data_IF_674840034061
#
_entry.id   IF_674840034061
#
_cell.length_a   1.000
_cell.length_b   1.000
_cell.length_c   1.000
_cell.angle_alpha   90.00
_cell.angle_beta   90.00
_cell.angle_gamma   90.00
#
_symmetry.space_group_name_H-M   'P 1'
#
loop_
_entity.id
_entity.type
_entity.pdbx_description
1 polymer ?
#
# COMPACT_ATOMS: atom_id res chain seq x y z
N UNK A 1 18.79 -68.39 -34.78
CA UNK A 1 18.57 -67.99 -34.06
C UNK A 1 19.13 -66.46 -34.33
N UNK A 2 17.91 -65.68 -35.17
CA UNK A 2 17.81 -64.53 -36.16
C UNK A 2 17.21 -63.34 -34.77
N UNK A 3 18.29 -62.57 -34.63
CA UNK A 3 17.80 -61.34 -33.79
C UNK A 3 17.31 -60.35 -34.20
N UNK A 4 16.14 -60.40 -33.92
CA UNK A 4 15.00 -59.01 -34.20
C UNK A 4 15.56 -57.98 -33.56
N UNK A 5 15.98 -56.84 -34.72
CA UNK A 5 16.48 -55.46 -34.62
C UNK A 5 15.18 -54.57 -33.78
N UNK A 6 15.07 -54.09 -33.02
CA UNK A 6 14.40 -53.02 -32.42
C UNK A 6 14.23 -52.23 -33.56
N UNK A 7 12.62 -51.66 -33.90
CA UNK A 7 12.38 -50.85 -34.63
C UNK A 7 13.02 -49.31 -34.54
N UNK A 8 13.15 -49.03 -35.29
CA UNK A 8 13.89 -47.57 -35.38
C UNK A 8 12.98 -46.59 -34.57
N UNK A 9 13.47 -45.75 -33.77
CA UNK A 9 13.27 -44.74 -32.51
C UNK A 9 12.47 -43.57 -34.25
N UNK A 10 11.41 -43.80 -34.44
CA UNK A 10 10.69 -42.81 -35.15
C UNK A 10 10.92 -41.23 -34.43
N UNK A 11 11.73 -40.27 -35.14
CA UNK A 11 11.71 -39.17 -34.48
C UNK A 11 10.07 -38.55 -34.43
N UNK A 12 9.16 -38.46 -33.40
CA UNK A 12 8.01 -38.04 -33.21
C UNK A 12 7.84 -36.82 -33.70
N UNK A 13 7.88 -36.26 -35.16
CA UNK A 13 7.81 -34.65 -35.57
C UNK A 13 6.32 -34.70 -34.64
N UNK A 14 6.50 -34.17 -33.71
CA UNK A 14 5.53 -33.43 -33.07
C UNK A 14 4.95 -31.89 -33.58
N UNK A 15 5.71 -31.66 -34.72
CA UNK A 15 5.40 -30.35 -35.74
C UNK A 15 4.30 -30.81 -36.95
N UNK A 16 4.02 -31.50 -37.19
CA UNK A 16 3.60 -32.70 -38.59
C UNK A 16 1.68 -33.10 -37.99
N UNK A 17 1.80 -33.32 -36.32
CA UNK A 17 0.66 -34.09 -35.50
C UNK A 17 -0.07 -32.58 -35.28
N UNK A 18 -1.87 -32.87 -36.06
CA UNK A 18 -2.17 -32.07 -35.91
C UNK A 18 -3.02 -31.70 -34.93
N UNK A 19 -3.07 -32.73 -33.67
CA UNK A 19 -3.39 -32.74 -32.66
C UNK A 19 -2.72 -32.54 -31.01
N UNK A 20 -1.21 -32.19 -32.16
CA UNK A 20 0.10 -31.17 -31.24
C UNK A 20 -0.06 -29.71 -31.62
N UNK A 21 -0.75 -29.26 -32.91
CA UNK A 21 -0.52 -28.13 -33.48
C UNK A 21 -1.90 -27.65 -32.60
N UNK A 22 -2.52 -28.08 -32.86
CA UNK A 22 -4.28 -27.57 -32.27
C UNK A 22 -4.01 -27.64 -30.51
N UNK A 23 -3.32 -28.27 -29.61
CA UNK A 23 -3.06 -28.20 -28.51
C UNK A 23 -1.98 -26.86 -28.54
N UNK A 24 -1.25 -26.66 -28.91
CA UNK A 24 -0.36 -25.12 -28.98
C UNK A 24 -0.92 -24.43 -29.43
N UNK A 25 -2.21 -24.35 -30.60
CA UNK A 25 -2.88 -23.16 -30.52
C UNK A 25 -4.08 -22.79 -29.69
N UNK A 26 -4.14 -24.33 -28.80
CA UNK A 26 -5.60 -23.56 -27.93
C UNK A 26 -4.75 -23.34 -26.12
N UNK A 27 -3.67 -23.61 -26.49
CA UNK A 27 -2.28 -22.92 -25.42
C UNK A 27 -2.21 -21.83 -26.06
N UNK A 28 -1.73 -21.20 -26.96
CA UNK A 28 -1.25 -20.09 -27.33
C UNK A 28 -2.33 -18.74 -27.47
N UNK A 29 -3.69 -19.58 -27.84
CA UNK A 29 -5.27 -18.37 -27.99
C UNK A 29 -5.33 -18.46 -29.33
N UNK A 30 -4.34 -18.49 -30.11
CA UNK A 30 -4.43 -18.71 -31.92
C UNK A 30 -5.14 -19.68 -32.94
N UNK A 31 -6.22 -19.48 -33.18
CA UNK A 31 -6.87 -20.37 -33.53
C UNK A 31 -8.26 -20.91 -33.59
N UNK A 32 -9.48 -20.31 -33.35
CA UNK A 32 -10.90 -20.82 -32.69
C UNK A 32 -11.12 -19.97 -32.42
N UNK A 33 -12.35 -18.88 -33.14
CA UNK A 33 -13.57 -18.91 -33.44
C UNK A 33 -14.35 -19.36 -33.19
N UNK A 34 -14.87 -19.32 -31.97
CA UNK A 34 -16.24 -20.49 -31.96
C UNK A 34 -17.11 -19.60 -32.57
N UNK A 35 -18.37 -20.44 -32.95
CA UNK A 35 -19.88 -19.63 -33.49
C UNK A 35 -20.38 -18.63 -33.62
N UNK A 36 -19.74 -18.60 -32.50
CA UNK A 36 -20.25 -17.04 -31.56
C UNK A 36 -19.24 -16.03 -31.83
N UNK A 37 -18.18 -15.89 -32.25
CA UNK A 37 -17.27 -14.85 -32.42
C UNK A 37 -16.57 -14.58 -31.68
N UNK A 38 -16.47 -15.34 -30.42
CA UNK A 38 -15.57 -15.15 -29.21
C UNK A 38 -14.06 -15.55 -29.47
N UNK A 39 -12.93 -14.79 -29.43
CA UNK A 39 -11.91 -15.19 -29.49
C UNK A 39 -11.29 -16.43 -27.94
N UNK A 40 -11.30 -17.63 -28.28
CA UNK A 40 -10.82 -18.53 -27.34
C UNK A 40 -9.19 -17.95 -26.63
N UNK A 41 -9.57 -17.20 -25.13
CA UNK A 41 -8.33 -16.86 -24.83
C UNK A 41 -7.16 -17.49 -24.00
N UNK A 42 -6.07 -17.51 -24.80
CA UNK A 42 -4.70 -18.75 -24.43
C UNK A 42 -5.13 -19.53 -22.63
N UNK A 43 -4.74 -20.48 -23.17
CA UNK A 43 -4.73 -20.93 -21.96
C UNK A 43 -3.44 -20.63 -20.70
N UNK A 44 -2.74 -20.06 -21.45
CA UNK A 44 -1.62 -19.28 -20.46
C UNK A 44 -2.05 -18.10 -20.06
N UNK A 45 -2.70 -17.39 -20.92
CA UNK A 45 -3.60 -15.99 -19.91
C UNK A 45 -4.75 -16.68 -18.82
N UNK A 46 -4.73 -17.70 -19.04
CA UNK A 46 -6.13 -18.69 -17.98
C UNK A 46 -4.76 -19.01 -16.87
N UNK A 47 -4.00 -19.22 -17.29
CA UNK A 47 -3.06 -20.33 -16.04
C UNK A 47 -1.72 -18.87 -15.62
N UNK A 48 -1.67 -17.88 -16.36
CA UNK A 48 -0.63 -16.73 -15.82
C UNK A 48 -1.99 -16.15 -15.12
N UNK A 49 -2.85 -16.46 -15.21
CA UNK A 49 -4.14 -15.11 -14.56
C UNK A 49 -4.02 -13.72 -15.64
N UNK A 50 -5.04 -13.19 -15.45
CA UNK A 50 -5.13 -12.04 -16.04
C UNK A 50 -4.45 -10.82 -15.25
N UNK A 51 -3.27 -10.53 -15.21
CA UNK A 51 -2.25 -9.87 -14.94
C UNK A 51 -2.79 -8.08 -15.04
N UNK A 52 -3.81 -8.48 -16.03
CA UNK A 52 -4.54 -6.55 -16.25
C UNK A 52 -5.04 -6.14 -14.94
N UNK A 53 -5.28 -7.32 -14.11
CA UNK A 53 -6.02 -6.79 -12.74
C UNK A 53 -4.73 -5.49 -12.09
N UNK A 54 -3.46 -5.56 -12.54
CA UNK A 54 -2.49 -4.96 -12.08
C UNK A 54 -2.68 -3.16 -12.29
N UNK A 55 -3.30 -3.17 -13.26
CA UNK A 55 -3.73 -2.08 -13.70
C UNK A 55 -5.44 -1.89 -12.52
N UNK A 56 -5.31 -1.88 -10.94
CA UNK A 56 -6.14 -1.16 -10.53
C UNK A 56 -5.82 0.78 -10.37
N UNK A 57 -6.78 0.94 -10.93
CA UNK A 57 -6.62 2.41 -11.12
C UNK A 57 -7.29 3.12 -9.77
N UNK A 58 -5.23 3.10 -9.30
CA UNK A 58 -5.15 3.77 -7.88
C UNK A 58 -5.77 5.18 -7.92
N UNK A 59 -6.59 5.59 -6.96
CA UNK A 59 -7.54 6.89 -6.87
C UNK A 59 -6.90 7.73 -6.66
N UNK A 60 -7.18 8.81 -7.74
CA UNK A 60 -6.30 10.34 -7.78
C UNK A 60 -6.26 10.74 -6.95
N UNK A 61 -4.84 11.04 -6.23
CA UNK A 61 -4.73 11.62 -5.11
C UNK A 61 -4.24 11.19 -3.88
N UNK A 62 -3.74 9.39 -4.10
CA UNK A 62 -3.50 8.38 -2.70
C UNK A 62 -2.03 9.02 -3.09
N UNK A 63 -1.26 9.06 -3.50
CA UNK A 63 0.30 9.23 -4.17
C UNK A 63 0.38 10.33 -3.59
N UNK A 64 -0.43 11.51 -3.82
CA UNK A 64 0.18 12.65 -3.38
C UNK A 64 -0.26 12.84 -1.52
N UNK A 65 -1.54 12.43 -1.21
CA UNK A 65 -1.56 12.22 0.07
C UNK A 65 -0.80 11.35 1.14
N UNK A 66 0.14 10.49 0.23
CA UNK A 66 0.87 9.43 1.36
C UNK A 66 2.43 10.33 1.20
N UNK A 67 2.61 11.12 0.32
CA UNK A 67 3.70 12.01 -0.41
C UNK A 67 3.64 13.03 1.45
N UNK A 68 2.16 13.90 1.23
CA UNK A 68 2.35 14.69 1.75
C UNK A 68 2.52 14.30 3.05
N UNK A 69 2.09 13.15 3.61
CA UNK A 69 2.61 12.69 4.97
C UNK A 69 3.52 12.23 4.99
N UNK A 70 4.43 11.29 4.57
CA UNK A 70 5.70 11.12 4.47
C UNK A 70 6.35 12.11 4.64
N UNK A 71 6.53 13.47 4.05
CA UNK A 71 7.05 14.91 4.52
C UNK A 71 6.78 15.49 5.97
N UNK A 72 5.62 15.04 6.24
CA UNK A 72 4.93 15.70 7.34
C UNK A 72 5.45 14.99 8.91
N UNK A 73 5.84 13.84 8.69
CA UNK A 73 6.14 12.69 9.20
C UNK A 73 7.72 12.70 9.61
N UNK A 74 8.09 13.04 7.83
CA UNK A 74 10.03 13.61 8.20
C UNK A 74 10.20 15.13 9.18
N UNK A 75 9.40 15.92 8.92
CA UNK A 75 9.15 17.08 9.20
C UNK A 75 9.26 17.13 10.83
N UNK A 76 8.05 16.91 11.21
CA UNK A 76 7.92 16.29 12.85
C UNK A 76 9.05 15.65 13.53
N UNK A 77 9.39 14.66 12.86
CA UNK A 77 10.66 14.16 13.35
C UNK A 77 12.18 14.48 13.65
N UNK A 78 12.73 15.38 12.71
CA UNK A 78 13.32 15.95 12.39
C UNK A 78 13.21 17.06 13.78
N UNK A 79 11.87 17.95 13.71
CA UNK A 79 11.33 19.04 15.04
C UNK A 79 11.71 18.64 16.43
N UNK A 80 11.22 16.85 16.06
CA UNK A 80 11.20 16.55 17.53
C UNK A 80 12.87 15.89 18.00
N UNK A 81 13.80 15.94 17.24
CA UNK A 81 14.82 15.21 17.66
C UNK A 81 16.29 16.97 17.71
N UNK A 82 16.28 17.73 17.15
CA UNK A 82 16.44 19.20 16.63
C UNK A 82 16.01 19.52 18.15
N UNK A 83 14.93 20.43 18.31
CA UNK A 83 14.30 21.52 18.86
C UNK A 83 12.76 21.05 19.60
N UNK A 84 13.49 19.52 21.13
CA UNK A 84 12.21 19.16 21.83
C UNK A 84 11.62 20.19 22.20
N UNK A 85 11.96 21.34 22.65
CA UNK A 85 11.20 22.29 23.67
C UNK A 85 10.32 23.15 22.79
N UNK A 86 10.09 24.01 21.41
CA UNK A 86 9.56 24.07 21.23
C UNK A 86 8.30 23.54 20.34
N UNK A 87 8.55 22.13 20.00
CA UNK A 87 7.35 21.01 19.81
C UNK A 87 6.30 20.98 21.28
N UNK A 88 7.18 21.15 22.76
CA UNK A 88 6.35 20.46 23.74
C UNK A 88 5.62 22.49 23.83
N UNK A 89 6.34 23.61 24.08
CA UNK A 89 5.90 24.16 24.12
C UNK A 89 4.54 24.98 23.71
N UNK A 90 4.18 24.48 21.78
CA UNK A 90 3.69 25.15 21.22
C UNK A 90 2.42 23.91 21.32
N UNK A 91 2.59 23.25 21.94
CA UNK A 91 1.66 21.55 22.41
C UNK A 91 1.12 22.09 23.42
N UNK A 92 1.28 22.17 24.75
CA UNK A 92 1.30 22.29 25.90
C UNK A 92 1.47 23.81 26.61
N UNK A 93 2.10 24.75 26.18
CA UNK A 93 2.41 26.13 26.51
C UNK A 93 3.06 25.90 28.43
N UNK A 94 3.53 24.15 28.57
CA UNK A 94 4.12 24.29 29.71
C UNK A 94 5.34 24.47 29.87
N UNK A 95 6.14 25.08 30.93
CA UNK A 95 7.70 25.00 31.14
C UNK A 95 8.35 23.01 31.05
N UNK A 96 9.38 22.74 30.42
CA UNK A 96 9.41 21.50 29.98
C UNK A 96 10.21 20.70 31.64
N UNK A 97 9.56 20.74 32.53
CA UNK A 97 10.11 20.28 33.84
C UNK A 97 10.99 18.92 33.85
N UNK A 98 10.54 18.10 33.23
CA UNK A 98 10.92 16.98 33.31
C UNK A 98 11.31 15.77 32.04
N UNK A 99 12.73 16.02 31.42
CA UNK A 99 12.94 15.04 30.51
C UNK A 99 12.71 15.29 29.19
N UNK A 100 13.81 15.91 28.01
CA UNK A 100 14.22 16.46 27.34
C UNK A 100 14.06 14.85 26.08
N UNK A 101 14.40 13.65 27.02
CA UNK A 101 14.73 12.28 26.34
C UNK A 101 13.94 11.49 26.16
N UNK A 102 12.25 11.63 26.16
CA UNK A 102 11.46 11.14 25.91
C UNK A 102 10.93 11.71 24.41
N UNK A 103 10.87 12.96 24.22
CA UNK A 103 10.67 13.72 23.55
C UNK A 103 11.80 13.13 21.60
N UNK A 104 12.67 13.16 22.20
CA UNK A 104 13.95 12.98 21.14
C UNK A 104 13.61 11.27 21.21
N UNK A 105 13.51 10.23 21.84
CA UNK A 105 13.17 9.27 21.22
C UNK A 105 11.86 9.01 20.38
N UNK A 106 10.70 9.38 21.02
CA UNK A 106 9.50 9.91 20.11
C UNK A 106 10.18 10.30 18.67
N UNK A 107 10.82 11.08 18.93
CA UNK A 107 11.66 11.78 17.00
C UNK A 107 12.09 10.73 16.40
N UNK A 108 12.83 10.17 17.01
CA UNK A 108 13.39 8.79 16.50
C UNK A 108 12.74 7.65 16.05
N UNK A 109 11.64 7.47 16.88
CA UNK A 109 10.48 6.68 16.21
C UNK A 109 9.60 6.77 15.15
N UNK A 110 9.04 8.24 14.66
CA UNK A 110 8.89 8.64 13.92
C UNK A 110 9.70 8.77 13.02
N UNK A 111 11.31 8.84 12.85
CA UNK A 111 11.90 8.99 11.64
C UNK A 111 12.13 7.58 11.21
N UNK A 112 12.14 6.59 11.37
CA UNK A 112 12.33 5.20 11.16
C UNK A 112 10.64 5.03 10.78
N UNK A 113 9.74 5.27 11.24
CA UNK A 113 8.45 5.26 10.46
C UNK A 113 8.13 5.85 8.98
N UNK A 114 9.22 6.99 8.97
CA UNK A 114 8.73 8.06 8.11
C UNK A 114 9.51 7.43 7.11
N UNK A 115 10.67 6.90 6.97
CA UNK A 115 11.55 5.85 5.85
C UNK A 115 10.54 4.66 5.33
N UNK A 116 10.10 4.42 6.23
CA UNK A 116 9.13 3.17 5.77
C UNK A 116 8.08 3.94 5.06
N UNK A 117 7.14 4.91 5.16
CA UNK A 117 6.04 5.63 4.07
C UNK A 117 7.18 5.97 3.42
N UNK A 118 8.27 6.71 3.28
CA UNK A 118 9.28 7.12 1.75
C UNK A 118 9.29 5.48 1.13
N UNK A 119 9.49 4.56 1.68
CA UNK A 119 9.64 3.80 0.31
C UNK A 119 8.18 3.04 0.15
N UNK A 120 7.15 3.11 0.67
CA UNK A 120 5.69 2.90 1.00
C UNK A 120 5.27 3.73 -0.58
N UNK A 121 5.67 5.08 -0.86
CA UNK A 121 5.57 5.84 -2.55
C UNK A 121 5.72 4.65 -3.53
N UNK A 122 7.07 4.03 -3.45
CA UNK A 122 7.71 3.24 -4.61
C UNK A 122 7.09 1.95 -5.06
N UNK A 123 6.27 1.58 -4.03
CA UNK A 123 5.47 0.10 -3.76
C UNK A 123 3.88 0.14 -4.35
N UNK A 124 3.66 -0.69 -5.63
CA UNK A 124 2.29 -0.59 -6.39
C UNK A 124 1.54 -1.50 -6.06
N UNK A 125 1.95 -2.41 -4.31
CA UNK A 125 0.96 -3.19 -3.55
C UNK A 125 0.51 -2.90 -2.72
N UNK A 126 -1.26 -3.06 -3.17
CA UNK A 126 -2.23 -2.73 -2.73
C UNK A 126 -2.28 -3.41 -1.35
N UNK A 127 -2.16 -3.87 -0.76
CA UNK A 127 -1.48 -4.64 0.73
C UNK A 127 -0.37 -3.59 1.50
N UNK A 128 0.67 -3.37 0.65
CA UNK A 128 1.49 -2.53 1.33
C UNK A 128 0.71 -0.98 1.44
N UNK A 129 -0.04 -0.23 0.87
CA UNK A 129 -0.58 1.12 0.62
C UNK A 129 -1.79 0.62 1.81
N UNK A 130 -2.58 0.04 1.97
CA UNK A 130 -3.39 -0.91 3.37
C UNK A 130 -3.35 -0.57 4.49
N UNK A 131 -2.08 -1.04 4.94
CA UNK A 131 -1.20 -1.21 6.04
C UNK A 131 -0.72 0.20 6.67
N UNK A 132 0.29 0.78 5.17
CA UNK A 132 0.62 2.26 5.53
C UNK A 132 -0.35 2.93 6.16
N UNK A 133 -1.25 3.19 5.39
CA UNK A 133 -2.44 4.34 5.82
C UNK A 133 -3.25 3.44 7.08
N UNK A 134 -3.17 2.47 7.34
CA UNK A 134 -3.64 1.90 8.50
C UNK A 134 -2.85 2.47 9.49
N UNK A 135 -1.75 2.30 9.52
CA UNK A 135 -0.62 2.60 10.11
C UNK A 135 -0.71 4.18 10.92
N UNK A 136 -0.61 4.94 9.81
CA UNK A 136 -1.21 6.18 10.14
C UNK A 136 -2.68 6.89 10.78
N UNK A 137 -3.53 6.41 10.08
CA UNK A 137 -4.55 6.60 10.91
C UNK A 137 -4.81 5.71 12.23
N UNK A 138 -3.74 4.71 12.87
CA UNK A 138 -3.32 4.30 14.36
C UNK A 138 -2.66 5.35 14.81
N UNK A 139 -1.35 5.90 14.12
CA UNK A 139 -1.16 7.06 15.04
C UNK A 139 -1.72 8.56 14.84
N UNK A 140 -2.72 8.51 14.07
CA UNK A 140 -3.63 10.42 14.58
C UNK A 140 -4.69 9.83 15.55
N UNK A 141 -4.71 8.17 15.91
CA UNK A 141 -6.16 8.42 16.46
C UNK A 141 -5.44 7.79 18.38
N UNK A 142 -4.61 7.21 18.15
CA UNK A 142 -3.48 7.44 19.48
C UNK A 142 -3.72 8.83 20.21
N UNK A 143 -2.71 9.78 18.82
CA UNK A 143 -2.41 11.27 19.59
C UNK A 143 -3.44 11.88 19.42
N UNK A 144 -4.53 12.01 18.97
CA UNK A 144 -5.64 12.56 19.49
C UNK A 144 -6.00 12.19 20.48
N UNK A 145 -6.60 10.85 21.24
CA UNK A 145 -6.38 9.99 22.58
C UNK A 145 -5.91 10.84 23.20
N UNK A 146 -4.69 10.59 23.08
CA UNK A 146 -3.54 10.97 24.00
C UNK A 146 -3.61 12.75 24.63
N UNK A 147 -3.61 13.35 23.38
CA UNK A 147 -3.90 14.75 23.18
C UNK A 147 -5.33 15.49 24.37
N UNK A 148 -6.45 14.51 24.06
CA UNK A 148 -7.57 14.43 24.62
C UNK A 148 -7.19 14.40 26.25
N UNK A 149 -7.03 13.40 26.48
CA UNK A 149 -7.01 12.93 28.11
C UNK A 149 -5.90 14.11 28.56
N UNK A 150 -5.05 14.45 28.01
CA UNK A 150 -3.64 15.66 28.59
C UNK A 150 -4.65 16.93 28.68
N UNK A 151 -5.84 17.20 27.65
CA UNK A 151 -6.07 18.78 27.76
C UNK A 151 -7.63 18.82 28.71
N UNK A 152 -7.71 17.45 28.67
CA UNK A 152 -9.01 17.82 30.09
C UNK A 152 -8.54 18.02 31.09
N UNK A 153 -7.16 17.34 31.39
CA UNK A 153 -6.29 16.79 32.71
C UNK A 153 -5.73 18.47 32.72
N UNK A 154 -5.33 19.08 31.89
CA UNK A 154 -4.53 20.67 31.99
C UNK A 154 -5.72 21.58 32.50
N UNK A 155 -6.33 21.33 31.85
CA UNK A 155 -8.15 22.57 32.08
C UNK A 155 -7.69 23.75 31.11
N UNK A 156 -7.00 23.57 30.86
CA UNK A 156 -6.36 25.11 30.06
C UNK A 156 -6.51 24.26 28.41
N UNK A 157 -7.74 24.81 28.06
CA UNK A 157 -8.03 24.84 26.28
C UNK A 157 -7.58 25.55 25.64
N UNK A 158 -5.89 25.39 25.25
CA UNK A 158 -5.12 26.18 24.36
C UNK A 158 -5.56 26.80 22.70
N UNK A 159 -5.97 27.62 21.63
CA UNK A 159 -6.65 27.47 20.48
C UNK A 159 -5.42 27.21 19.68
N UNK A 160 -4.30 26.75 19.87
CA UNK A 160 -3.12 25.84 19.06
C UNK A 160 -3.70 24.35 19.47
N UNK A 161 -3.74 23.93 20.54
CA UNK A 161 -4.04 22.84 20.82
C UNK A 161 -5.38 22.24 20.31
N UNK A 162 -6.25 23.34 20.29
CA UNK A 162 -7.71 22.61 19.58
C UNK A 162 -7.85 22.52 18.49
N UNK A 163 -7.13 23.44 17.78
CA UNK A 163 -6.75 23.55 15.98
C UNK A 163 -5.83 22.15 15.62
N UNK A 164 -5.04 21.77 16.21
CA UNK A 164 -4.30 20.28 16.33
C UNK A 164 -5.04 19.23 16.63
N UNK A 165 -6.06 19.25 17.32
CA UNK A 165 -6.80 18.09 17.65
C UNK A 165 -8.22 17.91 16.48
N UNK A 166 -8.88 19.10 15.98
CA UNK A 166 -9.10 19.34 14.73
C UNK A 166 -8.76 18.74 13.31
N UNK A 167 -7.11 19.48 13.59
CA UNK A 167 -6.28 18.61 12.30
C UNK A 167 -6.32 17.20 12.17
N UNK A 168 -5.85 16.66 13.68
CA UNK A 168 -5.66 14.74 13.83
C UNK A 168 -7.13 14.55 13.46
N UNK A 169 -8.21 14.81 13.75
CA UNK A 169 -9.75 14.50 13.39
C UNK A 169 -9.45 14.29 11.68
N UNK A 170 -9.53 15.45 10.89
CA UNK A 170 -9.11 15.64 9.64
C UNK A 170 -8.07 14.01 8.85
N UNK A 171 -7.33 14.64 9.39
CA UNK A 171 -6.10 13.38 9.02
C UNK A 171 -6.54 11.76 9.32
N UNK A 172 -7.12 11.56 10.24
CA UNK A 172 -7.75 9.82 10.47
C UNK A 172 -8.96 10.24 9.50
N UNK A 173 -9.67 10.65 9.13
CA UNK A 173 -10.66 10.49 8.25
C UNK A 173 -10.30 10.92 7.04
N UNK A 174 -9.03 11.34 5.96
CA UNK A 174 -8.72 11.25 5.08
C UNK A 174 -7.82 9.69 5.02
N UNK A 175 -7.31 9.32 5.83
CA UNK A 175 -6.13 8.19 6.04
C UNK A 175 -7.50 6.92 5.98
N UNK A 176 -8.61 7.19 6.28
CA UNK A 176 -9.77 6.13 6.38
C UNK A 176 -10.80 5.96 5.05
N UNK A 177 -10.57 7.37 4.61
CA UNK A 177 -11.90 7.05 3.32
C UNK A 177 -10.71 6.57 2.22
N UNK A 178 -9.35 6.93 2.15
CA UNK A 178 -8.51 5.66 0.97
C UNK A 178 -8.37 4.87 1.45
N UNK A 179 -7.80 4.44 2.82
CA UNK A 179 -8.16 2.93 3.08
C UNK A 179 -9.53 2.40 2.77
N UNK A 180 -10.48 2.46 2.88
CA UNK A 180 -12.11 1.90 2.60
C UNK A 180 -12.00 2.25 1.14
N UNK A 181 -11.79 3.00 0.31
CA UNK A 181 -11.40 3.67 -1.33
C UNK A 181 -10.38 2.26 -1.81
N UNK A 182 -8.90 1.74 -1.40
CA UNK A 182 -8.64 0.82 -1.75
C UNK A 182 -9.45 -0.29 -0.70
N UNK A 183 -9.95 -0.08 -0.22
CA UNK A 183 -10.87 -1.81 0.20
C UNK A 183 -11.95 -2.35 -1.21
N UNK A 184 -12.67 -1.48 -1.56
CA UNK A 184 -13.45 -2.04 -2.69
C UNK A 184 -12.46 -2.75 -3.42
N UNK A 185 -13.57 -3.83 -4.11
CA UNK A 185 -13.42 -4.68 -5.05
C UNK A 185 -14.04 -4.10 -6.17
N UNK A 186 -13.43 -3.70 -7.63
CA UNK A 186 -14.07 -3.44 -8.47
C UNK A 186 -15.58 -3.54 -8.74
N UNK A 187 -16.31 -2.90 -9.21
CA UNK A 187 -17.55 -3.42 -9.79
C UNK A 187 -17.78 -4.00 -11.14
N UNK A 188 -17.64 -5.52 -11.04
CA UNK A 188 -17.54 -5.73 -12.70
C UNK A 188 -18.58 -5.00 -13.21
N UNK A 189 -18.51 -4.19 -14.37
CA UNK A 189 -19.21 -3.70 -15.27
C UNK A 189 -19.60 -4.85 -16.58
#
# INVERSE_FOLDING_TARGET
>A
MATKQPPPLMKKHSQTDLVSRLKTRKILGVGGEDDDGEVHRSKISQVLGNEIKFAVKEPLGLRVWQFVTAVMFSGVAIMALAFPEQLYDAVFEEESVNSKTPIRLYGGALLSISLIMWNALYTAEKIIMRWTLLTEACYFGVQFLVTSITLVESGRGSTGATLLLISRVLFVLISFYYYYQLGRRPKKV
#
